data_IF_277496679225
#
_entry.id   IF_277496679225
#
_cell.length_a   1.000
_cell.length_b   1.000
_cell.length_c   1.000
_cell.angle_alpha   90.00
_cell.angle_beta   90.00
_cell.angle_gamma   90.00
#
_symmetry.space_group_name_H-M   'P 1'
#
loop_
_entity.id
_entity.type
_entity.pdbx_description
1 polymer ?
#
# COMPACT_ATOMS: atom_id res chain seq x y z
N UNK A 1 13.21 5.52 11.79
CA UNK A 1 14.08 4.84 10.85
C UNK A 1 14.64 5.44 9.41
N UNK A 2 13.02 6.10 9.15
CA UNK A 2 13.62 6.60 7.55
C UNK A 2 14.63 7.52 7.47
N UNK A 3 14.94 8.49 8.53
CA UNK A 3 15.82 9.44 8.56
C UNK A 3 17.64 8.58 8.57
N UNK A 4 17.38 7.52 9.33
CA UNK A 4 18.75 6.90 9.42
C UNK A 4 19.20 6.18 8.24
N UNK A 5 18.05 5.79 7.42
CA UNK A 5 18.38 5.06 6.24
C UNK A 5 19.00 6.29 5.09
N UNK A 6 18.60 7.26 5.48
CA UNK A 6 18.87 8.21 4.41
C UNK A 6 20.37 8.91 5.02
N UNK A 7 20.89 8.84 6.19
CA UNK A 7 22.40 9.00 6.45
C UNK A 7 23.34 8.19 5.76
N UNK A 8 22.62 6.64 6.37
CA UNK A 8 23.72 5.47 5.84
C UNK A 8 23.48 5.16 4.23
N UNK A 9 22.50 5.58 3.63
CA UNK A 9 22.87 5.69 2.34
C UNK A 9 23.56 6.89 1.45
N UNK A 10 23.59 8.06 2.30
CA UNK A 10 24.61 9.65 1.81
C UNK A 10 26.22 8.93 2.36
N UNK A 11 26.00 8.02 3.38
CA UNK A 11 27.63 7.69 3.83
C UNK A 11 28.08 6.90 3.29
N UNK A 12 27.67 5.99 2.45
CA UNK A 12 27.42 4.94 1.75
C UNK A 12 28.25 5.48 0.00
N UNK A 13 27.29 6.56 -0.23
CA UNK A 13 27.24 7.16 -1.36
C UNK A 13 28.98 8.17 -1.53
N UNK A 14 29.26 8.76 -0.02
CA UNK A 14 30.23 9.26 0.10
C UNK A 14 31.62 8.57 0.39
N UNK A 15 31.61 8.02 0.72
CA UNK A 15 32.67 6.72 1.00
C UNK A 15 33.22 6.13 -0.46
N UNK A 16 31.95 5.72 -1.60
CA UNK A 16 32.51 5.15 -2.72
C UNK A 16 32.55 6.22 -3.72
N UNK A 17 32.30 7.82 -3.51
CA UNK A 17 32.94 8.68 -4.39
C UNK A 17 34.07 9.39 -3.91
N UNK A 18 34.87 8.60 -2.95
CA UNK A 18 36.15 9.01 -2.41
C UNK A 18 36.46 7.50 -2.76
N UNK A 19 36.31 6.83 -2.29
CA UNK A 19 37.22 5.84 -3.45
C UNK A 19 37.50 5.41 -5.20
N UNK A 20 36.39 6.29 -5.43
CA UNK A 20 36.47 5.84 -6.89
C UNK A 20 37.66 7.27 -7.03
N UNK A 21 37.61 8.68 -6.51
CA UNK A 21 38.32 9.49 -6.18
C UNK A 21 40.08 8.99 -5.98
N UNK A 22 39.93 8.05 -5.41
CA UNK A 22 41.19 7.42 -4.77
C UNK A 22 42.00 6.69 -5.86
N UNK A 23 40.85 5.70 -6.55
CA UNK A 23 40.99 4.91 -7.53
C UNK A 23 41.71 5.98 -8.70
N UNK A 24 41.09 7.08 -8.74
CA UNK A 24 40.94 7.57 -10.03
C UNK A 24 42.57 8.39 -9.52
N UNK A 25 42.83 8.51 -8.92
CA UNK A 25 44.64 9.10 -8.18
C UNK A 25 45.29 8.41 -8.12
N UNK A 26 44.85 6.58 -7.79
CA UNK A 26 46.23 6.39 -8.50
C UNK A 26 46.40 5.50 -10.08
N UNK A 27 45.56 5.43 -10.76
CA UNK A 27 45.45 5.51 -12.06
C UNK A 27 46.03 6.27 -12.77
N UNK A 28 46.74 7.18 -12.59
CA UNK A 28 47.11 8.34 -12.91
C UNK A 28 48.67 7.95 -13.50
N UNK A 29 49.68 6.75 -12.92
CA UNK A 29 50.74 6.27 -13.71
C UNK A 29 50.52 5.35 -14.30
N UNK A 30 49.70 5.34 -15.48
CA UNK A 30 49.59 4.47 -16.54
C UNK A 30 49.32 5.08 -17.70
N UNK A 31 48.59 6.18 -18.02
CA UNK A 31 47.94 6.97 -18.76
C UNK A 31 48.74 8.39 -19.59
N UNK A 32 48.51 8.43 -20.58
CA UNK A 32 49.43 9.78 -20.66
C UNK A 32 49.05 10.84 -20.63
N UNK A 33 49.64 11.80 -21.14
CA UNK A 33 50.25 13.72 -20.58
C UNK A 33 48.77 14.07 -20.00
N UNK A 34 47.95 14.30 -21.14
CA UNK A 34 46.66 14.84 -21.15
C UNK A 34 45.44 14.87 -20.12
N UNK A 35 45.50 12.96 -19.80
CA UNK A 35 44.89 12.02 -18.93
C UNK A 35 45.11 12.56 -17.85
N UNK A 36 46.50 12.69 -17.25
CA UNK A 36 47.53 12.94 -15.92
C UNK A 36 46.89 13.94 -15.67
N UNK A 37 46.72 14.97 -16.33
CA UNK A 37 46.57 16.38 -15.92
C UNK A 37 45.28 16.51 -15.17
N UNK A 38 43.96 15.90 -16.34
CA UNK A 38 42.73 15.74 -16.21
C UNK A 38 42.43 14.88 -14.85
N UNK A 39 43.16 13.81 -14.45
CA UNK A 39 42.68 12.94 -13.39
C UNK A 39 43.27 13.68 -12.50
N UNK A 40 44.45 14.66 -12.56
CA UNK A 40 45.27 15.43 -11.61
C UNK A 40 44.19 16.16 -10.57
N UNK A 41 43.23 16.87 -11.72
CA UNK A 41 42.54 18.03 -11.34
C UNK A 41 41.34 17.42 -10.32
N UNK A 42 40.77 16.53 -10.73
CA UNK A 42 39.66 15.96 -10.13
C UNK A 42 40.08 15.55 -8.82
N UNK A 43 41.23 14.78 -8.81
CA UNK A 43 42.07 14.31 -7.10
C UNK A 43 42.01 15.70 -6.40
N UNK A 44 42.65 16.74 -7.09
CA UNK A 44 42.65 17.98 -6.21
C UNK A 44 41.64 18.60 -5.50
N UNK A 45 40.71 18.76 -6.09
CA UNK A 45 38.99 18.59 -5.87
C UNK A 45 38.21 17.78 -5.48
N UNK A 46 38.38 16.46 -4.78
CA UNK A 46 38.04 15.19 -4.49
C UNK A 46 36.92 15.37 -3.47
N UNK A 47 36.68 16.52 -2.33
CA UNK A 47 35.87 16.62 -1.55
C UNK A 47 34.36 17.27 -2.38
N UNK A 48 35.09 18.00 -3.04
CA UNK A 48 33.94 18.63 -3.99
C UNK A 48 33.49 17.57 -5.18
N UNK A 49 34.04 16.59 -5.69
CA UNK A 49 33.39 15.59 -6.28
C UNK A 49 32.95 14.55 -5.77
N UNK A 50 33.18 14.20 -4.30
CA UNK A 50 32.64 13.61 -3.36
C UNK A 50 31.11 13.87 -3.06
N UNK A 51 31.21 15.02 -3.16
CA UNK A 51 29.53 15.70 -2.51
C UNK A 51 28.50 15.77 -3.90
N UNK A 52 29.32 16.24 -5.05
CA UNK A 52 28.38 16.20 -6.36
C UNK A 52 27.94 14.51 -6.24
N UNK A 53 28.74 13.45 -6.16
CA UNK A 53 28.38 12.07 -6.38
C UNK A 53 27.52 12.06 -5.39
N UNK A 54 27.41 12.35 -3.97
CA UNK A 54 26.61 12.17 -2.95
C UNK A 54 25.13 12.59 -3.24
N UNK A 55 25.36 13.90 -4.29
CA UNK A 55 23.66 14.12 -4.74
C UNK A 55 23.01 13.66 -5.85
N UNK A 56 24.06 13.53 -6.82
CA UNK A 56 23.49 12.72 -7.65
C UNK A 56 23.05 11.32 -7.30
N UNK A 57 23.81 10.72 -6.49
CA UNK A 57 23.33 9.46 -6.37
C UNK A 57 22.49 9.04 -5.02
N UNK A 58 22.42 9.92 -4.68
CA UNK A 58 20.91 10.34 -3.79
C UNK A 58 19.70 10.65 -4.77
N UNK A 59 19.82 11.19 -5.40
CA UNK A 59 18.84 11.70 -6.42
C UNK A 59 18.45 10.75 -7.26
N UNK A 60 19.54 10.13 -8.04
CA UNK A 60 19.25 9.10 -8.44
C UNK A 60 18.69 7.69 -7.86
N UNK A 61 19.01 7.28 -7.09
CA UNK A 61 18.53 6.26 -5.67
C UNK A 61 17.17 6.49 -5.26
N UNK A 62 16.67 7.88 -5.04
CA UNK A 62 15.16 8.45 -4.86
C UNK A 62 14.42 8.24 -6.02
N UNK A 63 14.65 8.36 -6.90
CA UNK A 63 14.25 8.17 -8.45
C UNK A 63 13.98 6.61 -8.76
N UNK A 64 15.00 5.90 -8.55
CA UNK A 64 14.92 4.37 -8.97
C UNK A 64 14.20 3.57 -7.51
N UNK A 65 14.12 4.33 -6.72
CA UNK A 65 13.24 3.64 -5.55
C UNK A 65 11.53 4.05 -5.55
N UNK A 66 11.29 5.17 -5.87
CA UNK A 66 10.28 5.84 -6.39
C UNK A 66 9.34 4.75 -7.90
N UNK A 67 10.11 4.34 -8.46
CA UNK A 67 10.22 4.31 -9.80
C UNK A 67 9.57 2.73 -9.48
N UNK A 68 10.44 1.65 -8.66
CA UNK A 68 10.13 0.52 -7.91
C UNK A 68 8.60 0.12 -7.48
N UNK A 69 8.68 1.32 -6.60
CA UNK A 69 7.78 1.19 -5.53
C UNK A 69 6.18 1.36 -6.88
N UNK A 70 6.55 2.35 -7.34
CA UNK A 70 5.09 2.27 -8.13
C UNK A 70 5.20 1.17 -8.67
N UNK A 71 6.03 0.67 -9.69
CA UNK A 71 5.85 -0.73 -10.83
C UNK A 71 5.44 -1.69 -9.61
N UNK A 72 5.76 -2.29 -8.45
CA UNK A 72 5.49 -3.11 -7.90
C UNK A 72 4.64 -3.23 -6.98
N UNK A 73 4.11 -1.42 -6.98
CA UNK A 73 2.41 -1.28 -6.24
C UNK A 73 1.21 -1.93 -7.25
N UNK A 74 1.39 -1.43 -8.56
CA UNK A 74 1.53 -0.98 -9.51
C UNK A 74 0.87 -2.73 -9.97
N UNK A 75 1.64 -3.56 -10.21
CA UNK A 75 2.15 -4.85 -10.68
C UNK A 75 1.44 -6.03 -9.25
N UNK A 76 1.52 -5.73 -8.46
CA UNK A 76 1.34 -6.38 -6.97
C UNK A 76 -0.46 -6.23 -6.88
N UNK A 77 -1.17 -4.91 -7.50
CA UNK A 77 -2.34 -4.54 -7.53
C UNK A 77 -3.25 -5.57 -8.81
N UNK A 78 -2.42 -5.61 -9.99
CA UNK A 78 -2.76 -6.42 -11.07
C UNK A 78 -2.50 -7.76 -10.81
N UNK A 79 -1.70 -8.03 -10.53
CA UNK A 79 -1.29 -9.95 -10.06
C UNK A 79 -2.65 -10.29 -9.17
N UNK A 80 -3.10 -9.59 -8.17
CA UNK A 80 -3.71 -10.14 -7.03
C UNK A 80 -5.41 -9.88 -7.81
N UNK A 81 -5.75 -8.65 -8.73
CA UNK A 81 -7.08 -9.08 -9.51
C UNK A 81 -7.11 -9.76 -10.07
N UNK A 82 -7.86 -10.87 -10.31
CA UNK A 82 -8.44 -11.40 -10.99
C UNK A 82 -9.20 -11.48 -12.28
N UNK A 83 -8.82 -11.82 -13.34
CA UNK A 83 -9.71 -10.93 -14.39
C UNK A 83 -11.07 -11.13 -14.39
N UNK A 84 -11.56 -12.29 -12.84
CA UNK A 84 -13.22 -12.30 -12.59
C UNK A 84 -13.37 -11.66 -11.30
N UNK A 85 -12.55 -10.81 -10.78
CA UNK A 85 -13.04 -10.36 -9.52
C UNK A 85 -13.69 -9.40 -9.44
N UNK A 86 -14.37 -9.63 -8.46
CA UNK A 86 -15.90 -7.92 -8.27
C UNK A 86 -15.23 -7.49 -8.50
N UNK A 87 -15.88 -6.06 -9.03
CA UNK A 87 -15.55 -4.92 -9.13
C UNK A 87 -16.78 -3.82 -9.06
N UNK A 88 -17.90 -4.50 -8.15
CA UNK A 88 -18.54 -3.88 -7.77
C UNK A 88 -19.55 -4.54 -6.26
N UNK A 89 -19.17 -3.83 -5.52
CA UNK A 89 -20.25 -3.58 -3.70
C UNK A 89 -22.07 -2.85 -4.11
N UNK A 90 -22.75 -4.18 -3.46
CA UNK A 90 -23.76 -3.83 -3.30
C UNK A 90 -24.24 -3.83 -1.76
N UNK A 91 -24.20 -3.19 -0.84
CA UNK A 91 -24.70 -2.45 0.11
C UNK A 91 -26.23 -2.36 0.87
N UNK A 92 -26.59 -2.65 1.73
CA UNK A 92 -27.65 -1.90 2.55
C UNK A 92 -29.04 -2.85 1.72
N UNK A 93 -28.72 -3.76 1.22
CA UNK A 93 -29.60 -4.77 0.67
C UNK A 93 -31.15 -4.90 1.94
N UNK A 94 -32.14 -4.64 1.77
CA UNK A 94 -32.59 -5.14 2.86
C UNK A 94 -33.52 -6.39 2.31
N UNK A 95 -33.92 -7.04 3.90
CA UNK A 95 -34.69 -8.88 3.77
C UNK A 95 -35.57 -8.93 2.41
N UNK A 96 -36.50 -7.90 2.97
CA UNK A 96 -37.85 -7.66 1.91
C UNK A 96 -36.97 -7.36 0.00
N UNK A 97 -36.01 -7.00 -0.27
CA UNK A 97 -35.39 -6.81 -1.87
C UNK A 97 -34.59 -7.64 -2.08
N UNK A 98 -33.79 -8.64 -1.33
CA UNK A 98 -32.98 -10.09 -1.61
C UNK A 98 -33.74 -10.88 -3.21
N UNK A 99 -34.52 -11.05 -2.86
CA UNK A 99 -35.22 -11.85 -4.36
C UNK A 99 -35.13 -11.08 -5.30
N UNK A 100 -35.84 -9.77 -5.01
CA UNK A 100 -36.29 -9.00 -6.30
C UNK A 100 -34.82 -8.44 -6.95
N UNK A 101 -33.47 -8.36 -6.20
CA UNK A 101 -32.36 -8.37 -6.47
C UNK A 101 -32.36 -9.13 -7.48
N UNK A 102 -32.13 -10.65 -6.97
CA UNK A 102 -31.73 -11.76 -7.59
C UNK A 102 -32.64 -11.52 -8.90
N UNK A 103 -33.47 -11.66 -8.47
CA UNK A 103 -34.41 -11.71 -9.82
C UNK A 103 -33.84 -10.46 -10.95
N UNK A 104 -33.52 -9.62 -10.63
CA UNK A 104 -33.19 -8.17 -11.75
C UNK A 104 -31.83 -9.26 -12.30
N UNK A 105 -30.50 -9.90 -11.85
CA UNK A 105 -29.89 -10.23 -12.46
C UNK A 105 -30.05 -11.45 -13.08
N UNK A 106 -30.50 -12.52 -12.52
CA UNK A 106 -31.05 -13.19 -13.65
C UNK A 106 -32.31 -12.94 -14.71
N UNK A 107 -32.84 -11.86 -14.57
CA UNK A 107 -33.39 -11.26 -15.54
C UNK A 107 -32.64 -10.57 -16.81
N UNK A 108 -31.62 -10.14 -16.62
CA UNK A 108 -30.28 -9.87 -17.19
C UNK A 108 -29.29 -10.76 -17.48
N UNK A 109 -29.59 -12.20 -17.49
CA UNK A 109 -28.88 -13.12 -17.92
C UNK A 109 -26.83 -12.90 -16.87
N UNK A 110 -27.41 -12.38 -15.80
CA UNK A 110 -26.25 -12.67 -15.01
C UNK A 110 -26.43 -13.59 -13.81
N UNK A 111 -24.83 -14.05 -13.74
CA UNK A 111 -25.27 -14.62 -12.37
C UNK A 111 -25.39 -14.12 -11.25
N UNK A 112 -26.33 -14.54 -10.02
CA UNK A 112 -27.04 -14.22 -9.32
C UNK A 112 -25.85 -14.01 -8.25
N UNK A 113 -25.57 -13.21 -7.67
CA UNK A 113 -24.44 -12.95 -6.66
C UNK A 113 -24.87 -13.33 -5.19
N UNK A 114 -24.16 -13.53 -4.09
CA UNK A 114 -24.46 -14.33 -2.90
C UNK A 114 -24.24 -13.10 -1.91
N UNK A 115 -25.60 -13.02 -1.48
CA UNK A 115 -25.86 -11.85 -0.33
C UNK A 115 -25.43 -12.69 0.78
N UNK A 116 -24.76 -12.00 1.48
CA UNK A 116 -24.01 -12.13 2.49
C UNK A 116 -24.85 -11.05 4.03
N UNK A 117 -25.03 -11.82 4.95
CA UNK A 117 -25.61 -11.14 5.84
C UNK A 117 -24.74 -10.01 7.00
N UNK A 118 -25.22 -8.88 7.48
CA UNK A 118 -24.47 -7.79 7.73
C UNK A 118 -25.42 -7.20 9.19
N UNK A 119 -25.14 -7.67 10.22
CA UNK A 119 -25.79 -7.01 11.67
C UNK A 119 -24.89 -5.95 12.01
N UNK A 120 -25.21 -4.92 12.75
CA UNK A 120 -24.38 -3.89 13.26
C UNK A 120 -24.96 -4.22 14.69
N UNK A 121 -23.49 -4.66 15.45
CA UNK A 121 -23.54 -4.55 17.25
C UNK A 121 -22.43 -4.37 17.61
N UNK A 122 -22.51 -4.16 19.01
CA UNK A 122 -21.46 -3.38 19.89
C UNK A 122 -20.55 -4.71 20.74
N UNK A 123 -19.61 -4.91 21.14
CA UNK A 123 -19.12 -6.14 21.84
C UNK A 123 -19.03 -5.17 23.35
N UNK A 124 -19.70 -5.63 24.25
CA UNK A 124 -19.58 -5.47 25.49
C UNK A 124 -18.88 -5.79 26.41
N UNK A 125 -18.12 -7.20 26.70
CA UNK A 125 -17.39 -8.17 27.43
C UNK A 125 -17.23 -9.02 26.70
N UNK A 126 -15.32 -9.31 27.20
CA UNK A 126 -15.12 -10.32 26.78
C UNK A 126 -14.66 -11.40 27.94
N UNK A 127 -15.09 -12.63 28.19
CA UNK A 127 -14.81 -13.39 29.29
C UNK A 127 -15.57 -12.67 30.55
N UNK A 128 -16.47 -11.81 30.69
CA UNK A 128 -17.16 -11.16 31.70
C UNK A 128 -16.62 -9.94 32.05
N UNK A 129 -15.51 -9.42 31.79
CA UNK A 129 -14.72 -8.24 31.49
C UNK A 129 -15.29 -6.98 30.83
N UNK A 130 -15.65 -6.06 31.35
CA UNK A 130 -15.87 -4.96 30.39
C UNK A 130 -14.84 -5.04 29.05
N UNK A 131 -15.49 -4.22 28.07
CA UNK A 131 -14.22 -3.62 26.93
C UNK A 131 -13.54 -2.86 27.08
N UNK A 132 -14.41 -1.66 27.59
CA UNK A 132 -14.03 -0.57 28.43
C UNK A 132 -13.21 -0.61 29.23
N UNK A 133 -13.11 -1.61 30.48
CA UNK A 133 -12.06 -1.62 31.49
C UNK A 133 -10.51 -2.62 31.51
N UNK A 134 -10.86 -3.29 30.15
CA UNK A 134 -9.55 -3.99 29.66
C UNK A 134 -8.45 -3.71 29.22
N UNK A 135 -7.41 -4.17 29.17
CA UNK A 135 -6.26 -4.02 29.16
C UNK A 135 -5.87 -4.49 27.86
N UNK A 136 -5.63 -3.70 26.77
CA UNK A 136 -5.21 -4.93 25.19
C UNK A 136 -3.64 -4.65 25.42
N UNK A 137 -3.36 -5.39 24.11
CA UNK A 137 -1.92 -5.71 23.73
C UNK A 137 -1.58 -4.05 22.85
N UNK A 138 -2.12 -3.72 22.16
CA UNK A 138 -1.95 -2.11 21.14
C UNK A 138 -3.34 -1.88 21.33
N UNK A 139 -3.03 -0.55 20.91
CA UNK A 139 -4.40 0.78 19.93
C UNK A 139 -4.91 0.03 19.58
N UNK A 140 -4.87 -1.02 18.00
CA UNK A 140 -5.69 -1.39 17.41
C UNK A 140 -6.47 -2.51 18.08
N UNK A 141 -6.00 -3.22 19.33
CA UNK A 141 -6.93 -3.97 20.15
C UNK A 141 -8.34 -3.68 20.71
N UNK A 142 -7.69 -2.32 21.26
CA UNK A 142 -8.71 -1.36 21.88
C UNK A 142 -9.64 -0.74 20.95
N UNK A 143 -9.16 -0.23 20.06
CA UNK A 143 -9.92 0.59 18.74
C UNK A 143 -11.39 -0.83 18.00
N UNK A 144 -11.03 -2.10 18.16
CA UNK A 144 -11.29 -2.68 17.40
C UNK A 144 -12.34 -3.50 18.65
N UNK A 145 -12.69 -3.16 19.92
CA UNK A 145 -13.21 -3.51 20.52
C UNK A 145 -14.43 -2.88 21.12
N UNK A 146 -14.05 -1.56 20.88
CA UNK A 146 -14.78 -0.27 21.25
C UNK A 146 -15.23 0.11 20.28
N UNK A 147 -15.53 0.19 19.03
CA UNK A 147 -15.72 0.56 17.81
C UNK A 147 -17.44 -0.11 17.83
N UNK A 148 -17.43 -0.22 16.75
CA UNK A 148 -19.02 -1.10 16.47
C UNK A 148 -18.68 -1.58 14.93
N UNK A 149 -19.05 -3.01 15.37
CA UNK A 149 -18.59 -4.33 15.12
C UNK A 149 -19.92 -4.91 13.82
N UNK A 150 -19.11 -5.29 12.86
CA UNK A 150 -20.02 -5.19 12.08
C UNK A 150 -19.96 -7.09 11.91
N UNK A 151 -21.08 -7.85 12.45
CA UNK A 151 -21.01 -8.92 12.31
C UNK A 151 -22.28 -9.78 11.24
N UNK A 152 -21.56 -10.77 11.00
CA UNK A 152 -21.86 -12.05 9.99
C UNK A 152 -22.30 -13.38 10.43
N UNK A 153 -22.95 -14.34 9.74
CA UNK A 153 -23.07 -15.41 10.26
C UNK A 153 -23.05 -16.18 9.10
N UNK A 154 -22.79 -17.51 9.10
CA UNK A 154 -22.57 -18.50 7.37
C UNK A 154 -22.85 -19.67 8.14
N UNK A 155 -22.98 -20.76 8.01
CA UNK A 155 -22.96 -22.02 7.56
C UNK A 155 -21.85 -22.66 7.34
N UNK A 156 -21.34 -22.16 6.25
CA UNK A 156 -20.23 -22.71 5.01
C UNK A 156 -18.96 -21.50 5.23
N UNK A 157 -17.46 -21.83 5.53
CA UNK A 157 -16.50 -21.04 5.51
C UNK A 157 -16.33 -20.26 4.05
N UNK A 158 -15.96 -19.18 3.78
CA UNK A 158 -16.13 -18.58 2.33
C UNK A 158 -14.52 -19.05 1.90
N UNK A 159 -14.91 -19.59 0.59
CA UNK A 159 -13.36 -19.83 -0.32
C UNK A 159 -11.92 -18.48 -0.45
N UNK A 160 -12.40 -17.75 0.55
CA UNK A 160 -11.42 -16.24 0.59
C UNK A 160 -10.59 -16.74 1.77
N UNK A 161 -11.36 -17.75 2.77
CA UNK A 161 -11.03 -17.62 4.27
C UNK A 161 -10.13 -19.11 4.35
N UNK A 162 -9.44 -19.14 5.49
CA UNK A 162 -8.39 -20.43 6.25
C UNK A 162 -8.36 -20.57 7.15
N UNK A 163 -8.51 -21.63 7.90
CA UNK A 163 -8.90 -21.78 9.63
C UNK A 163 -7.37 -22.13 9.78
N UNK A 164 -7.10 -21.40 10.78
CA UNK A 164 -5.31 -21.09 11.23
C UNK A 164 -5.52 -22.39 13.08
N UNK A 165 -6.47 -21.68 13.57
CA UNK A 165 -6.90 -22.26 15.00
C UNK A 165 -8.17 -22.74 15.02
N UNK A 166 -8.85 -23.80 15.52
CA UNK A 166 -9.50 -24.57 16.29
C UNK A 166 -10.58 -25.69 15.13
N UNK A 167 -11.47 -25.29 14.78
CA UNK A 167 -12.27 -26.12 13.99
C UNK A 167 -13.18 -25.27 12.81
N UNK A 168 -14.02 -24.73 11.98
CA UNK A 168 -15.27 -24.20 11.66
C UNK A 168 -16.97 -25.13 11.84
N UNK A 169 -17.66 -24.77 12.19
CA UNK A 169 -19.03 -25.45 12.36
C UNK A 169 -19.70 -26.21 11.24
N UNK A 170 -20.35 -27.61 11.67
CA UNK A 170 -21.15 -28.18 10.51
C UNK A 170 -21.97 -27.24 9.99
N UNK A 171 -22.49 -27.55 8.90
CA UNK A 171 -23.51 -26.81 8.18
C UNK A 171 -24.85 -26.94 8.75
N UNK A 172 -25.20 -28.14 9.52
CA UNK A 172 -26.70 -27.76 10.43
C UNK A 172 -26.22 -27.77 11.17
N UNK A 173 -25.33 -26.65 12.00
CA UNK A 173 -25.24 -26.24 13.32
C UNK A 173 -26.28 -26.10 14.46
N UNK A 174 -26.55 -26.33 15.11
CA UNK A 174 -28.03 -25.58 15.85
C UNK A 174 -27.91 -25.82 17.52
N UNK A 175 -26.29 -25.35 17.54
CA UNK A 175 -26.16 -25.41 19.07
C UNK A 175 -25.76 -24.32 19.70
N UNK A 176 -25.32 -23.71 20.67
CA UNK A 176 -24.57 -22.32 21.46
C UNK A 176 -24.07 -21.54 20.33
N UNK A 177 -24.37 -20.66 20.34
CA UNK A 177 -23.55 -19.39 19.61
C UNK A 177 -22.20 -19.69 19.33
N UNK A 178 -21.69 -19.98 17.83
CA UNK A 178 -19.70 -20.05 18.06
C UNK A 178 -19.49 -18.72 17.32
N UNK A 179 -18.49 -18.14 17.41
CA UNK A 179 -17.88 -16.93 16.68
C UNK A 179 -16.01 -17.74 16.10
N UNK A 180 -16.07 -17.09 14.63
CA UNK A 180 -14.92 -17.40 14.26
C UNK A 180 -14.46 -15.99 13.91
N UNK A 181 -12.76 -15.26 14.28
CA UNK A 181 -12.23 -14.19 14.46
C UNK A 181 -11.19 -14.35 13.15
N UNK A 182 -11.52 -13.32 12.78
CA UNK A 182 -10.11 -12.77 12.33
C UNK A 182 -8.89 -12.92 12.79
N UNK A 183 -7.40 -13.48 12.17
CA UNK A 183 -6.00 -13.95 12.85
C UNK A 183 -5.87 -12.10 13.00
N UNK A 184 -5.39 -11.15 12.95
CA UNK A 184 -4.91 -10.25 13.29
C UNK A 184 -5.67 -9.52 14.40
N UNK A 185 -6.97 -9.49 13.96
CA UNK A 185 -7.84 -9.11 15.35
C UNK A 185 -8.39 -9.98 16.58
N UNK A 186 -7.49 -11.07 16.16
CA UNK A 186 -7.46 -12.16 17.12
C UNK A 186 -6.66 -11.68 18.19
N UNK A 187 -5.50 -11.78 17.71
CA UNK A 187 -3.76 -11.33 18.25
C UNK A 187 -4.02 -9.61 18.63
N UNK A 188 -4.42 -8.68 18.30
CA UNK A 188 -4.44 -7.31 18.60
C UNK A 188 -5.41 -7.17 19.57
N UNK A 189 -6.53 -8.03 19.91
CA UNK A 189 -7.39 -7.64 21.17
C UNK A 189 -7.43 -8.85 22.60
N UNK A 190 -5.74 -9.80 21.91
CA UNK A 190 -5.65 -10.99 22.70
C UNK A 190 -6.56 -11.86 23.14
N UNK A 191 -7.00 -12.29 21.91
CA UNK A 191 -8.89 -13.19 22.00
C UNK A 191 -7.64 -14.79 21.95
N UNK A 192 -8.62 -15.60 22.46
CA UNK A 192 -7.87 -16.77 22.15
C UNK A 192 -9.63 -17.84 22.02
N UNK A 193 -8.68 -19.27 21.60
CA UNK A 193 -10.29 -19.96 21.29
C UNK A 193 -10.84 -20.46 22.91
N UNK A 194 -11.76 -20.39 22.82
CA UNK A 194 -12.96 -20.61 23.93
C UNK A 194 -13.20 -19.53 24.68
N UNK A 195 -12.96 -18.26 24.44
CA UNK A 195 -13.24 -16.98 24.75
C UNK A 195 -14.61 -16.73 24.73
N UNK A 196 -15.42 -15.95 25.50
CA UNK A 196 -16.58 -15.50 25.24
C UNK A 196 -16.79 -14.34 24.95
N UNK A 197 -17.26 -13.49 24.06
CA UNK A 197 -17.50 -12.70 23.13
C UNK A 197 -19.13 -12.19 23.64
N UNK A 198 -19.28 -10.93 24.01
CA UNK A 198 -20.62 -10.69 24.22
C UNK A 198 -21.17 -9.51 23.76
N UNK A 199 -22.24 -9.37 22.61
CA UNK A 199 -22.65 -8.41 21.51
C UNK A 199 -23.68 -7.67 22.14
N UNK A 200 -24.07 -6.60 21.85
CA UNK A 200 -25.28 -5.80 22.19
C UNK A 200 -25.47 -5.41 20.60
N UNK A 201 -26.48 -5.99 20.26
CA UNK A 201 -27.57 -5.98 19.42
C UNK A 201 -29.12 -5.54 19.19
N UNK A 202 -29.30 -4.18 18.84
CA UNK A 202 -30.45 -3.76 18.80
C UNK A 202 -31.78 -4.00 20.37
N UNK A 203 -30.79 -3.75 21.40
CA UNK A 203 -31.77 -3.69 22.58
C UNK A 203 -31.51 -5.67 22.72
N UNK A 204 -30.88 -6.34 22.34
CA UNK A 204 -30.54 -7.62 23.14
C UNK A 204 -29.19 -8.06 23.26
N UNK A 205 -28.63 -8.72 23.61
CA UNK A 205 -27.65 -9.44 24.18
C UNK A 205 -27.36 -10.58 23.32
N UNK A 206 -26.02 -10.85 22.88
CA UNK A 206 -25.83 -12.28 22.00
C UNK A 206 -24.45 -12.65 22.72
N UNK A 207 -24.48 -13.48 23.14
CA UNK A 207 -23.06 -14.37 23.86
C UNK A 207 -22.63 -15.49 22.90
N UNK A 208 -21.54 -15.26 22.35
CA UNK A 208 -20.46 -16.35 21.34
C UNK A 208 -18.97 -16.77 21.78
N UNK A 209 -18.55 -18.31 21.72
CA UNK A 209 -17.56 -18.50 22.27
C UNK A 209 -16.77 -18.46 21.28
N UNK A 210 -15.64 -18.26 21.25
CA UNK A 210 -14.52 -18.56 20.08
C UNK A 210 -14.32 -19.87 19.81
N UNK A 211 -14.95 -20.63 18.52
CA UNK A 211 -14.46 -21.42 17.79
C UNK A 211 -13.56 -21.94 17.12
N UNK A 212 -13.28 -21.08 16.32
CA UNK A 212 -11.87 -20.60 15.12
C UNK A 212 -11.52 -19.12 14.74
N UNK A 213 -9.99 -19.38 14.78
CA UNK A 213 -9.16 -18.48 14.39
C UNK A 213 -9.04 -18.45 12.89
N UNK A 214 -9.34 -17.67 12.21
CA UNK A 214 -8.97 -17.88 10.72
C UNK A 214 -8.30 -16.75 9.66
N UNK A 215 -7.49 -16.72 8.78
CA UNK A 215 -7.17 -15.91 7.62
C UNK A 215 -7.75 -15.74 7.02
N UNK A 216 -7.83 -14.27 6.43
CA UNK A 216 -8.55 -13.81 6.03
C UNK A 216 -7.85 -12.94 4.43
N UNK A 217 -8.64 -13.57 3.11
CA UNK A 217 -7.92 -13.04 2.05
C UNK A 217 -8.85 -11.48 1.56
N UNK A 218 -8.63 -10.29 2.28
CA UNK A 218 -8.98 -9.15 1.88
C UNK A 218 -8.53 -8.55 0.47
N UNK A 219 -7.82 -9.27 0.06
CA UNK A 219 -7.56 -8.16 -1.52
C UNK A 219 -8.31 -9.23 -2.55
N UNK A 220 -9.42 -10.20 -1.70
CA UNK A 220 -10.58 -11.21 -2.80
C UNK A 220 -11.63 -10.48 -3.04
N UNK A 221 -12.12 -9.34 -2.99
CA UNK A 221 -12.80 -8.41 -3.05
C UNK A 221 -14.06 -8.67 -2.82
N UNK A 222 -14.14 -10.07 -2.02
CA UNK A 222 -15.91 -10.62 -1.51
C UNK A 222 -16.25 -9.82 -0.15
N UNK A 223 -17.06 -9.84 0.50
CA UNK A 223 -17.47 -9.77 1.41
C UNK A 223 -17.03 -10.42 2.47
N UNK A 224 -16.14 -9.55 3.13
CA UNK A 224 -15.56 -10.51 4.68
C UNK A 224 -15.73 -9.44 5.62
N UNK A 225 -15.64 -10.36 6.80
CA UNK A 225 -16.11 -9.66 8.21
C UNK A 225 -14.79 -10.14 9.01
N UNK A 226 -14.52 -9.23 10.29
CA UNK A 226 -13.69 -9.67 11.23
C UNK A 226 -14.45 -10.78 12.41
N UNK A 227 -15.95 -10.59 12.44
CA UNK A 227 -16.18 -11.54 12.95
C UNK A 227 -17.35 -12.20 12.34
N UNK A 228 -17.05 -13.75 12.53
CA UNK A 228 -18.47 -14.17 11.37
C UNK A 228 -19.11 -15.75 12.46
N UNK A 229 -20.62 -15.28 12.87
CA UNK A 229 -21.02 -16.24 13.57
C UNK A 229 -21.80 -17.83 13.03
N UNK A 230 -21.76 -18.36 13.97
CA UNK A 230 -22.60 -19.86 13.66
C UNK A 230 -24.05 -19.27 13.11
N UNK A 231 -24.73 -19.80 12.55
CA UNK A 231 -26.28 -20.25 11.72
C UNK A 231 -26.68 -19.95 12.93
N UNK A 232 -28.21 -18.75 12.92
CA UNK A 232 -28.91 -19.05 14.59
C UNK A 232 -28.57 -18.10 15.24
N UNK A 233 -27.17 -17.57 15.22
CA UNK A 233 -27.04 -16.65 16.74
C UNK A 233 -27.50 -15.48 16.07
N UNK A 234 -27.42 -15.00 14.96
CA UNK A 234 -28.59 -13.33 14.85
C UNK A 234 -29.69 -13.61 14.58
N UNK A 235 -30.85 -15.03 15.12
CA UNK A 235 -31.88 -14.59 14.60
C UNK A 235 -32.67 -13.77 15.01
N UNK A 236 -33.67 -12.82 14.11
CA UNK A 236 -34.48 -11.79 14.75
C UNK A 236 -33.61 -10.74 15.07
N UNK A 237 -32.58 -11.05 14.28
CA UNK A 237 -32.09 -9.05 14.72
C UNK A 237 -32.17 -8.48 13.13
N UNK A 238 -31.97 -6.81 13.32
CA UNK A 238 -31.92 -6.15 12.31
C UNK A 238 -30.86 -6.27 11.68
N UNK A 239 -31.13 -6.95 10.05
CA UNK A 239 -30.29 -7.38 9.13
C UNK A 239 -29.94 -6.48 8.06
N UNK A 240 -29.06 -6.16 7.22
CA UNK A 240 -28.77 -6.25 5.98
C UNK A 240 -28.15 -7.02 5.51
N UNK A 241 -27.87 -6.76 3.84
CA UNK A 241 -27.45 -7.87 2.94
C UNK A 241 -26.13 -6.86 2.10
N UNK A 242 -25.21 -7.72 2.40
CA UNK A 242 -24.18 -7.05 1.55
C UNK A 242 -23.93 -8.23 0.32
N UNK A 243 -23.08 -7.72 -0.95
CA UNK A 243 -22.97 -8.95 -1.69
C UNK A 243 -21.70 -7.85 -2.95
N UNK A 244 -21.02 -8.74 -3.67
CA UNK A 244 -19.86 -8.48 -4.33
C UNK A 244 -20.22 -9.15 -5.77
N UNK A 245 -19.92 -8.57 -7.28
CA UNK A 245 -20.26 -8.95 -8.24
C UNK A 245 -19.10 -8.47 -8.96
N UNK A 246 -19.09 -8.82 -10.34
CA UNK A 246 -18.38 -8.26 -11.27
C UNK A 246 -19.77 -7.60 -12.61
N UNK A 247 -19.35 -6.46 -12.92
CA UNK A 247 -20.45 -5.94 -13.97
C UNK A 247 -19.36 -5.38 -15.15
N UNK A 248 -19.57 -6.04 -15.88
CA UNK A 248 -19.12 -5.48 -17.34
C UNK A 248 -19.41 -4.38 -18.09
N UNK A 249 -18.79 -3.54 -18.76
CA UNK A 249 -19.12 -2.46 -19.16
C UNK A 249 -20.53 -2.18 -19.98
N UNK A 250 -20.74 -3.40 -20.48
CA UNK A 250 -22.12 -3.17 -21.70
C UNK A 250 -23.08 -3.77 -20.39
N UNK A 251 -23.77 -3.78 -19.21
CA UNK A 251 -24.17 -3.72 -18.26
C UNK A 251 -24.55 -3.21 -17.10
N UNK A 252 -23.77 -2.41 -17.25
CA UNK A 252 -24.23 -1.02 -16.47
C UNK A 252 -25.08 -0.47 -16.36
N UNK A 253 -25.95 -0.84 -17.59
CA UNK A 253 -27.67 -0.58 -17.30
C UNK A 253 -28.29 -0.93 -16.47
N UNK A 254 -27.97 -1.71 -16.00
CA UNK A 254 -28.44 -2.58 -15.37
C UNK A 254 -28.77 -2.32 -13.74
N UNK A 255 -27.37 -2.11 -13.32
CA UNK A 255 -27.22 -0.87 -11.94
C UNK A 255 -28.45 0.18 -12.08
N UNK A 256 -28.28 1.14 -12.95
CA UNK A 256 -29.48 2.06 -13.24
C UNK A 256 -30.42 1.72 -12.82
N UNK A 257 -31.08 0.56 -13.10
CA UNK A 257 -32.17 0.03 -13.09
C UNK A 257 -32.37 -0.80 -11.47
N UNK A 258 -31.54 -1.54 -11.53
CA UNK A 258 -31.72 -1.47 -9.40
C UNK A 258 -31.34 -0.32 -8.51
N UNK A 259 -30.69 0.49 -9.10
CA UNK A 259 -30.96 1.96 -7.96
C UNK A 259 -32.46 2.26 -8.40
N UNK A 260 -32.99 2.70 -9.27
CA UNK A 260 -34.08 2.92 -9.78
C UNK A 260 -35.34 2.04 -9.08
N UNK A 261 -35.44 0.68 -8.81
CA UNK A 261 -36.17 -0.25 -8.31
C UNK A 261 -36.25 -0.11 -6.66
N UNK A 262 -34.68 0.25 -6.10
CA UNK A 262 -34.15 -0.55 -4.45
C UNK A 262 -33.00 0.73 -4.29
N UNK A 263 -33.92 1.84 -3.75
CA UNK A 263 -33.13 3.23 -3.80
C UNK A 263 -32.32 3.03 -2.24
N UNK A 264 -33.05 1.96 -2.03
CA UNK A 264 -32.34 1.64 -0.39
C UNK A 264 -30.78 1.02 -0.26
N UNK A 265 -30.58 0.02 -1.53
CA UNK A 265 -29.15 -0.09 -2.32
C UNK A 265 -28.03 0.56 -2.44
N UNK A 266 -27.06 0.67 -2.10
CA UNK A 266 -25.83 1.90 -2.81
C UNK A 266 -25.11 0.91 -2.96
N UNK A 267 -24.85 1.17 -4.70
CA UNK A 267 -23.83 0.72 -5.30
C UNK A 267 -22.02 1.18 -5.31
N UNK A 268 -21.41 0.63 -5.04
CA UNK A 268 -20.10 1.21 -4.92
C UNK A 268 -19.20 0.44 -6.07
N UNK A 269 -18.75 1.32 -6.83
CA UNK A 269 -17.67 1.05 -7.98
C UNK A 269 -16.40 1.25 -7.54
N UNK A 270 -16.09 -0.13 -7.12
CA UNK A 270 -14.50 -0.23 -7.22
C UNK A 270 -13.49 0.34 -8.40
N UNK A 271 -14.01 -0.15 -9.26
CA UNK A 271 -13.20 -0.11 -10.59
C UNK A 271 -12.95 1.43 -10.69
N UNK A 272 -13.92 2.31 -10.31
CA UNK A 272 -13.80 3.97 -10.44
C UNK A 272 -12.97 4.50 -9.26
N UNK A 273 -13.34 3.70 -7.97
CA UNK A 273 -12.24 4.04 -7.04
C UNK A 273 -10.83 3.74 -6.99
N UNK A 274 -10.33 2.63 -7.60
CA UNK A 274 -9.30 2.31 -7.82
C UNK A 274 -8.65 3.10 -9.14
N UNK A 275 -9.37 3.42 -9.91
CA UNK A 275 -8.71 4.36 -11.10
C UNK A 275 -8.77 5.39 -10.41
N UNK A 276 -9.02 6.19 -9.89
CA UNK A 276 -9.27 7.54 -9.05
C UNK A 276 -7.71 7.54 -8.34
N UNK A 277 -7.49 6.45 -7.36
CA UNK A 277 -6.51 6.15 -6.72
C UNK A 277 -4.95 6.17 -7.60
N UNK A 278 -5.21 5.15 -8.53
CA UNK A 278 -4.00 5.58 -9.54
C UNK A 278 -3.62 6.74 -10.16
N UNK A 279 -5.15 7.40 -10.33
CA UNK A 279 -4.54 8.78 -10.83
C UNK A 279 -3.83 9.75 -10.45
N UNK A 280 -4.41 9.39 -8.68
CA UNK A 280 -2.99 10.69 -7.93
C UNK A 280 -1.61 10.29 -7.90
N UNK A 281 -1.66 8.72 -7.62
CA UNK A 281 -0.37 7.85 -7.49
C UNK A 281 0.40 8.22 -8.75
N UNK A 282 -0.20 8.63 -10.16
CA UNK A 282 0.70 8.95 -11.42
C UNK A 282 0.75 10.37 -11.17
N UNK A 283 0.17 11.83 -10.69
CA UNK A 283 0.58 12.28 -10.62
C UNK A 283 1.50 12.85 -9.57
N UNK A 284 1.02 12.41 -8.09
CA UNK A 284 1.90 12.46 -7.24
C UNK A 284 3.30 12.02 -7.88
N UNK A 285 4.02 10.47 -8.58
CA UNK A 285 4.77 10.36 -9.16
C UNK A 285 5.19 11.61 -10.13
N UNK A 286 4.13 11.98 -10.96
CA UNK A 286 4.86 13.36 -12.42
C UNK A 286 5.38 14.37 -11.43
N UNK A 287 4.83 14.83 -10.17
CA UNK A 287 5.44 16.18 -9.51
C UNK A 287 6.84 15.67 -9.35
N UNK A 288 7.15 14.67 -8.49
CA UNK A 288 8.43 13.91 -7.99
C UNK A 288 9.81 13.82 -9.05
N UNK A 289 8.77 13.40 -10.07
CA UNK A 289 10.26 13.16 -11.41
C UNK A 289 10.19 15.04 -11.54
N UNK A 290 9.18 15.85 -12.03
CA UNK A 290 9.27 17.01 -12.42
C UNK A 290 10.50 17.82 -11.68
N UNK A 291 10.19 17.63 -10.69
CA UNK A 291 11.57 18.17 -9.12
C UNK A 291 12.57 17.40 -9.77
N UNK A 292 12.67 16.60 -9.70
CA UNK A 292 14.33 15.60 -9.93
C UNK A 292 14.78 16.07 -10.91
N UNK A 293 14.25 16.01 -12.40
CA UNK A 293 14.38 17.06 -13.50
C UNK A 293 14.94 17.89 -13.21
N UNK A 294 14.30 18.85 -12.66
CA UNK A 294 14.73 20.08 -12.44
C UNK A 294 16.05 20.45 -11.63
N UNK A 295 16.07 19.37 -10.44
CA UNK A 295 17.55 19.51 -9.61
C UNK A 295 18.20 18.87 -10.49
N UNK A 296 18.31 17.80 -11.26
CA UNK A 296 19.40 17.82 -12.10
C UNK A 296 19.54 18.64 -12.94
N UNK A 297 19.13 19.31 -13.82
CA UNK A 297 19.34 20.29 -14.75
C UNK A 297 19.68 21.46 -13.44
N UNK A 298 19.35 21.68 -13.10
CA UNK A 298 20.61 23.05 -11.85
C UNK A 298 21.75 22.41 -11.59
N UNK A 299 21.64 20.96 -11.07
CA UNK A 299 23.24 20.45 -10.55
C UNK A 299 23.98 20.81 -12.04
N UNK A 300 23.73 19.97 -13.41
CA UNK A 300 24.49 20.09 -14.33
C UNK A 300 24.93 21.71 -15.10
N UNK A 301 23.77 22.53 -14.50
CA UNK A 301 24.45 24.04 -14.43
C UNK A 301 25.31 24.56 -13.86
N UNK A 302 25.56 24.11 -12.59
CA UNK A 302 26.34 24.23 -11.38
C UNK A 302 27.69 23.63 -11.96
N UNK A 303 27.95 22.40 -12.39
CA UNK A 303 28.64 22.06 -13.29
C UNK A 303 29.39 22.63 -14.21
N UNK A 304 28.31 23.12 -15.31
CA UNK A 304 28.86 24.06 -16.42
C UNK A 304 29.60 25.17 -15.67
N UNK A 305 28.67 26.36 -14.88
CA UNK A 305 29.41 27.09 -14.59
C UNK A 305 31.03 27.00 -13.77
N UNK A 306 31.30 25.50 -13.13
CA UNK A 306 32.54 25.48 -12.24
C UNK A 306 33.40 25.20 -13.14
N UNK A 307 33.01 24.14 -14.90
CA UNK A 307 33.92 24.05 -15.64
C UNK A 307 34.28 25.35 -16.37
N UNK A 308 33.24 26.48 -16.36
CA UNK A 308 33.95 27.86 -17.17
C UNK A 308 34.66 28.72 -16.33
N UNK A 309 34.18 28.73 -15.05
CA UNK A 309 35.51 29.25 -13.87
C UNK A 309 37.00 28.81 -14.28
N UNK A 310 36.75 27.57 -14.15
CA UNK A 310 38.33 26.74 -14.42
C UNK A 310 39.01 26.89 -15.89
N UNK A 311 37.83 27.46 -16.88
CA UNK A 311 38.52 27.60 -17.89
C UNK A 311 39.41 29.09 -18.23
N UNK A 312 38.60 29.99 -17.86
CA UNK A 312 38.11 31.37 -17.63
C UNK A 312 40.24 31.93 -16.95
N UNK A 313 39.90 30.55 -15.91
CA UNK A 313 41.38 30.52 -15.10
C UNK A 313 42.72 30.36 -15.60
N UNK A 314 42.47 29.20 -16.21
CA UNK A 314 43.51 28.48 -17.39
C UNK A 314 43.59 29.55 -18.23
N UNK A 315 42.78 30.26 -18.95
CA UNK A 315 43.49 31.47 -19.76
C UNK A 315 43.79 32.11 -19.08
N UNK A 316 43.55 32.60 -18.34
CA UNK A 316 44.51 34.01 -17.67
C UNK A 316 45.97 33.47 -17.30
N UNK A 317 45.87 32.47 -16.61
CA UNK A 317 47.60 31.78 -16.32
C UNK A 317 48.01 31.50 -17.74
N UNK A 318 47.65 31.30 -18.62
CA UNK A 318 48.44 30.74 -19.98
C UNK A 318 48.68 32.28 -20.96
N UNK A 319 48.07 33.28 -20.50
CA UNK A 319 48.02 34.53 -21.19
C UNK A 319 49.64 35.15 -20.50
N UNK A 320 49.27 34.86 -18.92
CA UNK A 320 50.36 35.50 -18.28
C UNK A 320 52.18 34.60 -18.86
N UNK A 321 51.93 33.30 -18.70
CA UNK A 321 52.96 32.22 -18.90
C UNK A 321 53.43 32.80 -20.42
N UNK A 322 52.58 33.03 -21.34
CA UNK A 322 52.73 33.86 -22.87
C UNK A 322 53.70 34.85 -23.06
N UNK A 323 53.36 36.04 -22.15
CA UNK A 323 53.93 37.34 -21.59
C UNK A 323 55.15 37.09 -21.07
N UNK A 324 55.54 36.22 -20.01
CA UNK A 324 56.77 36.38 -19.86
C UNK A 324 57.47 35.50 -20.74
N UNK A 325 57.28 35.06 -21.65
CA UNK A 325 58.08 34.69 -23.10
C UNK A 325 57.93 32.94 -23.34
N UNK A 326 56.76 32.23 -22.44
CA UNK A 326 56.67 31.22 -22.60
C UNK A 326 56.56 30.25 -23.80
N UNK A 327 57.17 29.23 -24.39
CA UNK A 327 57.12 28.56 -26.20
C UNK A 327 55.39 28.21 -25.60
N UNK A 328 54.87 27.90 -26.86
CA UNK A 328 53.29 27.07 -27.11
C UNK A 328 53.35 25.60 -26.13
N UNK A 329 54.15 25.38 -27.06
CA UNK A 329 54.08 23.90 -26.42
C UNK A 329 54.64 23.50 -24.68
N UNK A 330 54.81 24.59 -23.89
CA UNK A 330 55.07 24.50 -22.79
C UNK A 330 53.57 24.88 -22.11
N UNK A 331 52.85 25.58 -22.66
CA UNK A 331 51.65 26.43 -22.50
C UNK A 331 50.34 24.95 -22.41
N UNK A 332 50.67 24.05 -23.24
CA UNK A 332 49.17 23.28 -24.14
C UNK A 332 50.64 21.46 -23.61
N UNK A 333 51.49 21.48 -22.66
CA UNK A 333 51.67 20.32 -21.70
C UNK A 333 51.17 20.61 -20.47
#
# INVERSE_FOLDING_TARGET
IMIGGIIIIAAALYLVGRGLVAVIGRARSGVGVAWRYGLANVSRRGRDSAVQVVAFGLGITVLLLLTLVRTDLLEGWRATLDEDAPNHFLINIQPREVDSVAALFAANEMEVPIFTPLVRARMTTINGESVKERTYPNEEGEWLANREANLSWSATLSSSNEILEGEWWPADYAGPPLVSIEEESAMNAGLAIGDRLEFFVAGREVEAEIASIRKVNWDSFQPNFFMVLSPGALDGMPTTFISSMRIAPDQQRMLIELMRKHPSVSVIDLGAILQQVRGIIEKASLAVQAVFVFTLAAGIAVLFAAVQSTIDERRFESAMLRALGARRRTVFA
#
